data_IF_194120231331
#
_entry.id   IF_194120231331
#
_cell.length_a   1.000
_cell.length_b   1.000
_cell.length_c   1.000
_cell.angle_alpha   90.00
_cell.angle_beta   90.00
_cell.angle_gamma   90.00
#
_symmetry.space_group_name_H-M   'P 1'
#
loop_
_entity.id
_entity.type
_entity.pdbx_description
1 polymer ?
#
# COMPACT_ATOMS: atom_id res chain seq x y z
N UNK A 1 99.34 -32.22 -21.84
CA UNK A 1 99.25 -33.83 -21.02
C UNK A 1 99.77 -33.51 -19.76
N UNK A 2 98.78 -35.05 -19.31
CA UNK A 2 98.86 -35.11 -17.87
C UNK A 2 98.16 -34.55 -16.86
N UNK A 3 97.46 -34.78 -16.26
CA UNK A 3 97.00 -36.07 -15.15
C UNK A 3 97.10 -35.52 -13.73
N UNK A 4 95.96 -35.56 -13.15
CA UNK A 4 95.53 -36.32 -11.31
C UNK A 4 97.10 -35.58 -10.50
N UNK A 5 96.05 -35.41 -9.41
CA UNK A 5 96.24 -36.02 -7.75
C UNK A 5 95.17 -35.51 -6.91
N UNK A 6 93.88 -35.89 -6.18
CA UNK A 6 93.98 -36.84 -5.15
C UNK A 6 94.56 -35.80 -4.18
N UNK A 7 94.24 -35.50 -2.64
CA UNK A 7 92.66 -36.52 -2.01
C UNK A 7 92.48 -35.40 -0.80
N UNK A 8 91.04 -36.08 -0.68
CA UNK A 8 90.61 -35.47 0.54
C UNK A 8 90.81 -35.77 2.11
N UNK A 9 91.09 -34.78 3.01
CA UNK A 9 91.04 -34.69 4.55
C UNK A 9 89.56 -33.79 4.81
N UNK A 10 88.84 -34.42 5.43
CA UNK A 10 88.17 -34.17 6.24
C UNK A 10 88.57 -34.88 8.20
N UNK A 11 88.73 -34.27 9.06
CA UNK A 11 88.88 -34.60 10.49
C UNK A 11 87.53 -34.70 11.25
N UNK A 12 87.18 -35.82 11.39
CA UNK A 12 87.23 -36.18 13.02
C UNK A 12 86.27 -35.35 14.00
N UNK A 13 85.67 -36.11 14.30
CA UNK A 13 85.49 -36.10 16.20
C UNK A 13 84.17 -36.92 16.36
N UNK A 14 83.97 -37.97 16.57
CA UNK A 14 84.27 -38.42 17.94
C UNK A 14 83.19 -38.52 19.30
N UNK A 15 82.61 -39.09 19.68
CA UNK A 15 82.87 -41.19 20.07
C UNK A 15 81.35 -40.78 21.18
N UNK A 16 80.60 -41.67 21.68
CA UNK A 16 80.47 -43.26 22.29
C UNK A 16 79.36 -43.57 22.25
N UNK A 17 78.81 -44.81 21.89
CA UNK A 17 78.17 -46.02 22.96
C UNK A 17 77.10 -45.72 23.73
N UNK A 18 76.34 -46.64 24.28
CA UNK A 18 76.11 -48.37 23.99
C UNK A 18 74.50 -48.33 24.25
N UNK A 19 74.23 -49.34 23.14
CA UNK A 19 73.01 -50.55 24.08
C UNK A 19 72.05 -50.19 24.91
N UNK A 20 71.09 -51.07 24.39
CA UNK A 20 70.00 -51.82 25.48
C UNK A 20 68.36 -52.03 24.58
N UNK A 21 67.89 -52.81 23.89
CA UNK A 21 67.29 -54.06 24.11
C UNK A 21 66.28 -54.04 25.38
N UNK A 22 64.86 -53.68 25.55
CA UNK A 22 64.02 -54.65 25.80
C UNK A 22 62.34 -53.90 25.37
N UNK A 23 61.73 -55.10 24.90
CA UNK A 23 60.37 -55.07 25.81
C UNK A 23 59.30 -54.69 25.54
N UNK A 24 58.04 -55.43 24.34
CA UNK A 24 57.10 -55.27 24.86
C UNK A 24 55.82 -54.54 24.91
N UNK A 25 55.14 -54.12 24.49
CA UNK A 25 53.39 -55.23 24.98
C UNK A 25 52.23 -54.15 24.48
N UNK A 26 51.44 -54.56 23.35
CA UNK A 26 49.75 -54.29 22.54
C UNK A 26 49.04 -53.79 23.22
N UNK A 27 48.67 -52.31 23.41
CA UNK A 27 48.06 -51.67 23.94
C UNK A 27 46.73 -52.05 23.36
N UNK A 28 45.82 -52.38 24.46
CA UNK A 28 44.26 -53.05 24.07
C UNK A 28 43.23 -51.62 23.65
N UNK A 29 42.51 -52.02 22.93
CA UNK A 29 41.40 -51.27 23.15
C UNK A 29 40.70 -50.82 23.64
N UNK A 30 40.72 -49.64 24.16
CA UNK A 30 39.62 -49.39 25.44
C UNK A 30 38.04 -47.95 24.60
N UNK A 31 37.17 -48.82 24.25
CA UNK A 31 36.07 -48.02 24.01
C UNK A 31 35.48 -47.01 25.26
N UNK A 32 36.22 -46.40 25.22
CA UNK A 32 35.59 -45.05 25.84
C UNK A 32 34.38 -44.64 25.30
N UNK A 33 33.31 -45.03 25.34
CA UNK A 33 31.90 -44.85 25.66
C UNK A 33 31.56 -43.35 26.54
N UNK A 34 31.77 -42.14 26.20
CA UNK A 34 31.20 -40.80 26.87
C UNK A 34 29.87 -40.67 27.31
N UNK A 35 29.31 -41.32 28.27
CA UNK A 35 28.36 -41.57 29.01
C UNK A 35 28.43 -39.76 29.27
N UNK A 36 27.97 -38.64 28.66
CA UNK A 36 27.78 -37.44 29.49
C UNK A 36 25.86 -37.74 29.82
N UNK A 37 25.64 -38.59 31.21
CA UNK A 37 24.68 -38.13 31.79
C UNK A 37 25.18 -37.29 32.78
N UNK A 38 24.91 -35.89 32.32
CA UNK A 38 24.80 -34.98 33.47
C UNK A 38 23.07 -34.86 33.20
N UNK A 39 22.23 -35.75 34.47
CA UNK A 39 21.36 -35.30 35.13
C UNK A 39 21.56 -34.59 36.05
N UNK A 40 21.23 -33.53 35.18
CA UNK A 40 20.47 -32.06 36.26
C UNK A 40 19.33 -32.13 36.49
N UNK A 41 19.21 -33.05 37.59
CA UNK A 41 18.08 -33.03 38.16
C UNK A 41 18.24 -31.36 39.44
N UNK A 42 17.46 -30.16 38.32
CA UNK A 42 16.97 -29.36 38.66
C UNK A 42 15.46 -29.86 39.12
N UNK A 43 15.32 -30.11 40.32
CA UNK A 43 13.84 -30.46 40.63
C UNK A 43 12.73 -29.32 40.27
N UNK A 44 12.38 -30.04 38.79
CA UNK A 44 11.12 -29.45 38.13
C UNK A 44 10.28 -29.22 39.14
N UNK A 45 10.07 -27.70 39.95
CA UNK A 45 8.99 -27.39 40.78
C UNK A 45 7.67 -28.08 39.71
N UNK A 46 7.02 -28.23 40.23
CA UNK A 46 5.40 -28.71 39.04
C UNK A 46 5.77 -27.57 38.23
N UNK A 47 5.83 -27.26 37.06
CA UNK A 47 5.27 -26.35 36.29
C UNK A 47 4.23 -26.37 36.66
N UNK A 48 3.82 -25.09 37.64
CA UNK A 48 2.79 -24.77 37.76
C UNK A 48 1.92 -24.17 36.12
N UNK A 49 1.28 -24.46 35.63
CA UNK A 49 0.88 -24.40 34.02
C UNK A 49 -0.02 -23.22 34.71
N UNK A 50 0.66 -22.13 34.30
CA UNK A 50 0.54 -21.09 34.84
C UNK A 50 -1.10 -20.48 33.80
N UNK A 51 -2.11 -20.64 34.66
CA UNK A 51 -3.76 -20.87 34.19
C UNK A 51 -3.59 -19.20 33.14
N UNK A 52 -3.48 -19.80 32.02
CA UNK A 52 -3.33 -18.55 30.84
C UNK A 52 -4.09 -17.34 31.09
N UNK A 53 -3.84 -16.20 31.43
CA UNK A 53 -5.17 -14.81 31.08
C UNK A 53 -6.11 -14.84 30.40
N UNK A 54 -6.98 -15.45 30.41
CA UNK A 54 -8.13 -15.12 29.78
C UNK A 54 -7.99 -16.62 29.29
N UNK A 55 -8.35 -17.88 29.38
CA UNK A 55 -8.01 -18.97 29.22
C UNK A 55 -7.77 -20.00 28.06
N UNK A 56 -6.39 -18.73 27.21
CA UNK A 56 -5.78 -18.98 25.99
C UNK A 56 -5.24 -20.08 26.38
N UNK A 57 -5.58 -21.19 25.21
CA UNK A 57 -4.90 -22.43 24.54
C UNK A 57 -3.32 -22.01 24.54
N UNK A 58 -2.12 -22.88 25.46
CA UNK A 58 -1.06 -23.28 25.43
C UNK A 58 -0.69 -22.88 23.71
N UNK A 59 0.39 -21.86 23.33
CA UNK A 59 0.81 -22.25 22.02
C UNK A 59 1.87 -23.12 21.88
N UNK A 60 2.07 -24.13 20.18
CA UNK A 60 2.84 -24.96 19.43
C UNK A 60 3.90 -24.05 19.17
N UNK A 61 5.10 -24.86 18.58
CA UNK A 61 5.60 -24.31 17.51
C UNK A 61 4.90 -24.15 15.93
N UNK A 62 3.49 -25.22 15.80
CA UNK A 62 2.43 -25.35 14.80
C UNK A 62 2.07 -24.34 14.54
N UNK A 63 1.81 -23.10 15.38
CA UNK A 63 0.86 -21.54 15.80
C UNK A 63 1.47 -20.90 15.11
N UNK A 64 3.11 -21.11 14.11
CA UNK A 64 3.84 -20.03 13.87
C UNK A 64 3.09 -19.22 12.98
N UNK A 65 1.86 -19.11 12.04
CA UNK A 65 1.07 -18.70 10.92
C UNK A 65 0.20 -17.99 12.11
N UNK A 66 -0.41 -18.71 12.83
CA UNK A 66 -2.22 -18.03 13.48
C UNK A 66 -1.90 -17.49 14.31
N UNK A 67 -0.53 -17.50 14.89
CA UNK A 67 0.00 -16.17 15.93
C UNK A 67 1.26 -15.23 15.60
N UNK A 68 1.39 -15.12 14.44
CA UNK A 68 2.24 -14.65 13.24
C UNK A 68 2.05 -13.10 13.92
N UNK A 69 0.71 -12.73 14.25
CA UNK A 69 0.68 -11.02 14.55
C UNK A 69 1.13 -10.89 15.72
N UNK A 70 0.84 -11.58 17.09
CA UNK A 70 1.52 -11.22 18.16
C UNK A 70 2.86 -11.48 17.86
N UNK A 71 2.84 -12.48 17.38
CA UNK A 71 4.94 -12.56 17.31
C UNK A 71 5.47 -11.32 16.90
N UNK A 72 5.24 -10.94 15.51
CA UNK A 72 5.24 -9.49 15.47
C UNK A 72 5.67 -8.13 15.93
N UNK A 73 4.56 -8.20 16.82
CA UNK A 73 4.41 -7.31 17.77
C UNK A 73 5.39 -7.31 19.23
N UNK A 74 5.53 -8.62 19.74
CA UNK A 74 6.81 -9.22 20.54
C UNK A 74 7.74 -8.90 20.29
N UNK A 75 8.20 -8.78 18.73
CA UNK A 75 9.48 -8.91 18.20
C UNK A 75 9.81 -7.25 18.23
N UNK A 76 8.49 -6.66 18.07
CA UNK A 76 9.24 -5.23 17.90
C UNK A 76 9.26 -4.59 19.60
N UNK A 77 8.51 -5.25 20.19
CA UNK A 77 8.69 -4.17 21.85
C UNK A 77 9.74 -5.14 22.77
N UNK A 78 10.14 -6.25 22.49
CA UNK A 78 10.85 -7.33 23.14
C UNK A 78 12.59 -7.36 23.26
N UNK A 79 12.40 -6.83 21.18
CA UNK A 79 13.56 -7.30 21.15
C UNK A 79 14.05 -6.52 20.06
N UNK A 80 12.86 -5.01 19.90
CA UNK A 80 13.27 -3.84 18.68
C UNK A 80 13.66 -4.54 17.29
N UNK A 81 13.16 -5.79 17.00
CA UNK A 81 13.50 -6.44 15.68
C UNK A 81 12.49 -6.20 14.55
N UNK A 82 12.56 -6.02 13.48
CA UNK A 82 11.17 -6.20 12.59
C UNK A 82 11.59 -7.87 11.85
N UNK A 83 10.31 -8.26 11.21
CA UNK A 83 10.34 -9.93 10.68
C UNK A 83 11.13 -9.81 9.82
N UNK A 84 11.10 -8.43 8.27
CA UNK A 84 12.07 -8.06 7.67
C UNK A 84 13.60 -8.46 7.75
N UNK A 85 14.00 -8.26 9.26
CA UNK A 85 15.70 -8.52 9.26
C UNK A 85 15.54 -9.30 9.74
N UNK A 86 14.64 -10.79 9.78
CA UNK A 86 14.83 -11.74 10.81
C UNK A 86 14.92 -12.92 9.23
N UNK A 87 16.00 -13.62 9.46
CA UNK A 87 15.89 -15.30 8.03
C UNK A 87 15.20 -15.85 8.34
N UNK A 88 13.86 -15.85 8.16
CA UNK A 88 13.73 -17.71 8.46
C UNK A 88 13.78 -18.88 9.60
N UNK A 89 15.30 -19.24 9.63
CA UNK A 89 15.03 -19.86 10.69
C UNK A 89 15.78 -19.17 11.88
N UNK A 90 16.12 -17.64 12.06
CA UNK A 90 15.98 -16.80 13.26
C UNK A 90 14.72 -16.50 13.66
N UNK A 91 14.00 -16.53 12.33
CA UNK A 91 12.23 -16.20 12.77
C UNK A 91 11.68 -16.86 13.40
N UNK A 92 12.27 -18.25 13.82
CA UNK A 92 11.70 -19.83 14.19
C UNK A 92 12.23 -20.14 15.60
N UNK A 93 12.86 -19.72 15.52
CA UNK A 93 14.09 -19.57 16.69
C UNK A 93 13.41 -18.32 17.58
N UNK A 94 13.17 -17.01 17.26
CA UNK A 94 12.69 -16.72 18.11
C UNK A 94 11.40 -17.28 18.10
N UNK A 95 10.36 -17.63 17.62
CA UNK A 95 9.10 -18.10 17.79
C UNK A 95 8.85 -19.06 18.94
N UNK A 96 10.54 -20.11 19.14
CA UNK A 96 10.35 -20.86 20.44
C UNK A 96 10.52 -19.69 21.48
N UNK A 97 11.47 -18.96 21.61
CA UNK A 97 11.38 -18.30 22.54
C UNK A 97 9.75 -17.45 22.83
N UNK A 98 8.96 -17.16 21.85
CA UNK A 98 7.69 -15.86 22.63
C UNK A 98 7.13 -17.24 23.11
N UNK A 99 7.13 -18.88 22.70
CA UNK A 99 6.38 -19.70 22.26
C UNK A 99 6.57 -20.21 24.63
N UNK A 100 8.14 -19.76 24.72
CA UNK A 100 8.07 -19.82 26.69
C UNK A 100 7.64 -19.43 27.15
N UNK A 101 7.54 -17.80 26.43
CA UNK A 101 7.53 -16.92 27.22
C UNK A 101 5.70 -16.71 27.46
N UNK A 102 5.40 -17.27 26.42
CA UNK A 102 3.93 -17.11 26.21
C UNK A 102 3.32 -17.93 26.84
N UNK A 103 3.94 -19.42 27.14
CA UNK A 103 2.94 -20.39 28.04
C UNK A 103 3.54 -20.10 29.49
N UNK A 104 4.56 -19.13 29.46
CA UNK A 104 4.79 -18.66 31.48
C UNK A 104 3.83 -17.71 31.72
N UNK A 105 3.28 -17.04 30.64
CA UNK A 105 2.54 -15.85 31.39
C UNK A 105 3.14 -14.93 31.02
N UNK A 106 4.39 -14.57 30.67
CA UNK A 106 5.58 -13.86 31.01
C UNK A 106 4.88 -12.34 30.37
N UNK A 107 4.28 -12.42 29.24
CA UNK A 107 4.03 -11.21 28.15
C UNK A 107 2.75 -10.40 29.22
N UNK A 108 2.63 -9.45 28.47
CA UNK A 108 1.84 -8.15 28.67
C UNK A 108 0.47 -8.82 28.66
N UNK A 109 -0.57 -8.51 28.48
CA UNK A 109 -1.92 -9.01 28.72
C UNK A 109 -2.55 -8.75 27.25
N UNK A 110 -2.06 -7.37 26.51
CA UNK A 110 -2.58 -6.96 25.22
C UNK A 110 -1.69 -8.34 24.33
N UNK A 111 -0.95 -9.05 24.57
CA UNK A 111 -0.95 -10.14 24.02
C UNK A 111 -1.99 -11.43 23.95
N UNK A 112 -2.38 -11.13 24.94
CA UNK A 112 -3.30 -12.15 25.16
C UNK A 112 -5.04 -12.27 24.51
N UNK A 113 -4.73 -11.31 24.78
CA UNK A 113 -6.62 -10.38 24.05
C UNK A 113 -6.78 -11.27 22.82
N UNK A 114 -5.64 -11.26 21.81
CA UNK A 114 -6.13 -11.45 20.26
C UNK A 114 -5.87 -10.65 19.47
N UNK A 115 -5.00 -10.12 19.19
CA UNK A 115 -4.73 -9.30 18.10
C UNK A 115 -5.23 -9.41 16.40
N UNK A 116 -6.54 -9.10 16.57
CA UNK A 116 -7.21 -8.72 14.63
C UNK A 116 -6.25 -8.77 13.69
N UNK A 117 -5.74 -9.29 12.82
CA UNK A 117 -5.24 -9.19 11.72
C UNK A 117 -5.81 -7.63 10.86
N UNK A 118 -5.45 -6.45 11.04
CA UNK A 118 -5.21 -5.24 10.68
C UNK A 118 -5.81 -3.90 11.75
N UNK A 119 -5.62 -4.22 13.31
CA UNK A 119 -5.45 -3.50 13.98
C UNK A 119 -3.47 -2.70 13.78
N UNK A 120 -2.82 -3.65 13.64
CA UNK A 120 -1.35 -3.34 13.37
C UNK A 120 -1.19 -2.77 12.44
N UNK A 121 -0.47 -1.20 12.99
CA UNK A 121 0.04 -0.41 12.19
C UNK A 121 1.06 -0.79 11.25
N UNK A 122 0.93 -0.71 9.71
CA UNK A 122 1.94 -1.38 8.91
C UNK A 122 3.23 -0.75 9.44
N UNK A 123 3.54 0.42 10.08
CA UNK A 123 4.95 -0.04 10.51
C UNK A 123 5.80 -0.96 11.49
N UNK A 124 4.81 -1.73 11.80
CA UNK A 124 5.24 -3.33 12.57
C UNK A 124 6.44 -4.15 11.83
N UNK A 125 5.07 -4.31 10.30
CA UNK A 125 5.67 -5.29 9.84
C UNK A 125 7.30 -4.76 9.09
N UNK A 126 7.65 -3.93 9.07
CA UNK A 126 8.71 -3.61 7.85
C UNK A 126 9.65 -2.11 8.82
N UNK A 127 11.02 -2.60 8.64
CA UNK A 127 11.91 -1.02 9.07
C UNK A 127 11.44 0.25 8.15
N UNK A 128 11.22 -0.19 7.13
CA UNK A 128 11.21 1.10 6.04
C UNK A 128 10.24 1.89 6.86
N UNK A 129 10.36 2.98 6.36
CA UNK A 129 9.44 4.13 6.46
C UNK A 129 9.26 4.77 4.79
N UNK A 130 7.79 4.21 4.85
CA UNK A 130 7.59 5.16 3.34
C UNK A 130 7.20 6.35 3.40
N UNK A 131 7.61 7.37 2.54
CA UNK A 131 7.77 8.68 2.45
C UNK A 131 6.04 9.59 2.39
N UNK A 132 5.19 8.10 2.11
CA UNK A 132 3.62 8.88 2.03
C UNK A 132 3.10 9.00 3.75
N UNK A 133 3.76 7.87 4.45
CA UNK A 133 3.32 7.42 5.35
C UNK A 133 3.76 8.44 6.63
N UNK A 134 4.55 9.49 6.43
CA UNK A 134 5.08 10.24 7.03
C UNK A 134 4.69 11.66 6.94
N UNK A 135 4.34 12.05 5.67
CA UNK A 135 3.34 12.74 5.51
C UNK A 135 1.70 13.20 5.33
N UNK A 136 1.34 11.59 6.40
CA UNK A 136 -0.21 11.32 5.69
C UNK A 136 -0.92 12.11 7.63
N UNK A 137 -2.03 12.86 6.70
CA UNK A 137 -2.58 13.89 7.88
C UNK A 137 -3.25 12.56 8.90
N UNK A 138 -3.52 13.28 10.11
CA UNK A 138 -4.42 12.37 11.07
C UNK A 138 -5.70 11.42 10.99
N UNK A 139 -6.36 12.50 9.80
CA UNK A 139 -7.66 12.05 9.25
C UNK A 139 -7.89 11.26 8.27
N UNK A 140 -6.23 11.24 7.30
CA UNK A 140 -5.86 10.14 6.63
C UNK A 140 -5.14 8.67 6.99
N UNK A 141 -5.15 8.97 8.06
CA UNK A 141 -3.92 7.64 8.86
C UNK A 141 -5.51 6.91 9.63
N UNK A 142 -6.49 7.78 9.90
CA UNK A 142 -7.94 7.57 10.60
C UNK A 142 -8.60 6.76 9.38
N UNK A 143 -8.92 7.14 7.72
CA UNK A 143 -9.35 6.68 7.15
C UNK A 143 -8.58 5.35 6.39
N UNK A 144 -7.60 5.26 6.88
CA UNK A 144 -6.67 3.81 6.41
C UNK A 144 -6.89 3.09 7.56
N UNK A 145 -6.59 3.27 8.49
CA UNK A 145 -7.16 2.29 9.50
C UNK A 145 -8.33 2.23 9.23
N UNK A 146 -9.13 2.57 9.11
CA UNK A 146 -11.37 2.53 9.21
C UNK A 146 -11.23 1.57 7.64
N UNK A 147 -10.74 1.80 6.82
CA UNK A 147 -10.63 1.05 5.05
C UNK A 147 -10.31 -0.79 5.27
N UNK A 148 -9.18 -0.51 6.58
CA UNK A 148 -8.14 -1.94 7.00
C UNK A 148 -9.15 -2.53 7.71
N UNK A 149 -9.89 -2.28 8.53
CA UNK A 149 -10.87 -2.72 9.79
C UNK A 149 -11.75 -3.50 8.84
N UNK A 150 -12.59 -2.35 8.09
CA UNK A 150 -13.84 -2.96 6.45
C UNK A 150 -12.80 -4.83 6.30
N UNK A 151 -11.63 -4.35 5.75
CA UNK A 151 -10.99 -5.34 4.84
C UNK A 151 -11.25 -6.47 5.58
N UNK A 152 -10.46 -6.26 6.78
CA UNK A 152 -10.20 -7.63 8.04
C UNK A 152 -11.54 -8.03 8.59
N UNK A 153 -12.60 -7.59 8.56
CA UNK A 153 -14.03 -7.66 9.09
C UNK A 153 -14.87 -8.49 8.30
N UNK A 154 -14.25 -8.34 6.79
CA UNK A 154 -14.93 -9.19 5.65
C UNK A 154 -13.98 -10.42 5.30
N UNK A 155 -12.88 -10.25 5.30
CA UNK A 155 -11.88 -11.51 5.71
C UNK A 155 -11.98 -12.40 6.52
N UNK A 156 -11.77 -12.18 7.41
CA UNK A 156 -11.63 -12.95 8.98
C UNK A 156 -12.96 -12.98 9.71
N UNK A 157 -13.91 -12.76 8.98
CA UNK A 157 -15.38 -12.44 10.06
C UNK A 157 -15.19 -12.16 11.48
N UNK A 158 -14.56 -11.11 11.27
CA UNK A 158 -14.25 -10.31 13.28
C UNK A 158 -16.06 -9.68 12.86
N UNK A 159 -16.53 -9.95 14.24
CA UNK A 159 -17.84 -8.67 14.53
C UNK A 159 -16.77 -7.28 15.30
N UNK A 160 -16.98 -6.30 14.58
CA UNK A 160 -17.02 -5.06 14.86
C UNK A 160 -17.31 -5.00 15.77
N UNK A 161 -17.81 -5.68 16.85
CA UNK A 161 -18.02 -5.86 18.13
C UNK A 161 -17.00 -6.07 19.03
N UNK A 162 -16.00 -6.95 18.42
CA UNK A 162 -15.24 -7.21 19.14
C UNK A 162 -13.73 -6.53 19.26
N UNK A 163 -13.88 -5.22 18.64
CA UNK A 163 -12.74 -4.64 18.30
C UNK A 163 -12.97 -2.88 19.17
N UNK A 164 -12.76 -3.35 20.58
CA UNK A 164 -12.75 -2.01 21.00
C UNK A 164 -11.51 -0.71 20.84
N UNK A 165 -12.36 0.31 20.52
CA UNK A 165 -11.25 1.56 20.16
C UNK A 165 -10.47 1.98 21.40
N UNK A 166 -9.25 1.77 21.37
CA UNK A 166 -8.07 2.42 22.04
C UNK A 166 -8.29 3.68 22.26
N UNK A 167 -9.08 4.13 23.44
CA UNK A 167 -9.01 5.68 23.97
C UNK A 167 -7.96 5.58 24.89
N UNK A 168 -7.02 6.17 23.94
CA UNK A 168 -5.67 6.66 24.45
C UNK A 168 -6.34 7.53 25.69
N UNK A 169 -5.85 7.79 26.87
CA UNK A 169 -6.07 8.65 28.07
C UNK A 169 -4.94 9.54 28.39
N UNK A 170 -5.01 11.11 28.14
CA UNK A 170 -4.26 12.13 29.07
C UNK A 170 -5.24 13.18 29.02
N UNK A 171 -5.59 12.95 29.85
CA UNK A 171 -6.03 14.27 30.61
C UNK A 171 -6.91 14.50 31.99
N UNK A 172 -6.54 13.96 33.27
CA UNK A 172 -7.75 13.83 34.24
C UNK A 172 -7.19 15.41 35.07
N UNK A 173 -8.55 16.30 35.14
CA UNK A 173 -8.67 17.36 36.01
C UNK A 173 -10.09 17.02 36.56
N UNK A 174 -10.23 16.51 38.20
CA UNK A 174 -11.49 16.17 38.68
C UNK A 174 -12.15 17.29 38.88
N UNK A 175 -13.16 17.70 39.00
CA UNK A 175 -13.57 19.10 39.58
C UNK A 175 -15.29 18.10 40.02
N UNK A 176 -15.64 18.75 41.41
CA UNK A 176 -16.84 17.63 42.04
C UNK A 176 -17.74 17.91 41.78
N UNK A 177 -19.06 16.81 42.02
CA UNK A 177 -20.46 16.97 41.17
C UNK A 177 -21.28 18.13 42.30
N UNK A 178 -22.16 18.75 41.47
CA UNK A 178 -23.10 19.30 42.04
C UNK A 178 -24.55 19.96 40.99
N UNK A 179 -25.36 19.12 41.77
CA UNK A 179 -26.74 18.85 41.15
C UNK A 179 -27.14 20.70 40.36
N UNK A 180 -27.21 20.74 39.85
CA UNK A 180 -28.12 22.09 39.03
C UNK A 180 -27.74 22.37 37.36
N UNK A 181 -29.08 22.55 37.26
CA UNK A 181 -29.39 23.33 35.87
C UNK A 181 -28.37 24.19 35.30
N UNK A 182 -27.40 24.22 34.90
CA UNK A 182 -26.43 25.20 34.55
C UNK A 182 -26.00 25.21 32.70
N UNK A 183 -26.45 25.74 31.84
CA UNK A 183 -25.65 25.80 30.88
C UNK A 183 -24.74 25.59 30.56
N UNK A 184 -24.60 24.52 29.46
CA UNK A 184 -23.01 24.22 29.18
C UNK A 184 -22.48 24.72 28.38
N UNK A 185 -21.29 26.05 28.55
CA UNK A 185 -20.43 26.95 28.18
C UNK A 185 -19.14 25.48 27.81
N UNK A 186 -19.65 25.02 26.27
CA UNK A 186 -18.71 23.73 25.33
C UNK A 186 -18.72 24.94 23.75
N UNK A 187 -18.03 24.92 22.97
CA UNK A 187 -18.09 24.86 21.24
C UNK A 187 -20.12 24.50 21.33
N UNK A 188 -20.57 25.26 20.92
CA UNK A 188 -22.05 25.42 20.72
C UNK A 188 -22.26 23.71 19.77
N UNK A 189 -23.13 22.96 20.03
CA UNK A 189 -23.97 22.21 19.30
C UNK A 189 -24.10 22.81 17.56
N UNK A 190 -23.57 22.07 16.66
CA UNK A 190 -23.59 22.68 15.02
C UNK A 190 -24.79 23.15 14.92
N UNK A 191 -25.98 24.02 14.73
CA UNK A 191 -27.40 24.49 14.74
C UNK A 191 -27.67 23.46 13.65
N UNK A 192 -28.71 23.36 13.63
CA UNK A 192 -29.58 22.08 12.62
C UNK A 192 -29.17 22.81 10.97
N UNK A 193 -29.12 23.89 10.68
CA UNK A 193 -28.81 25.07 9.48
C UNK A 193 -27.44 24.18 9.37
N UNK A 194 -26.73 24.48 10.23
CA UNK A 194 -25.06 23.75 10.06
C UNK A 194 -24.97 22.43 9.61
N UNK A 195 -25.64 21.49 10.27
CA UNK A 195 -25.81 20.22 9.67
C UNK A 195 -26.34 19.98 8.50
N UNK A 196 -27.67 20.60 7.86
CA UNK A 196 -27.35 20.61 6.41
C UNK A 196 -26.57 21.26 5.56
N UNK A 197 -26.20 22.15 5.87
CA UNK A 197 -25.12 22.83 5.06
C UNK A 197 -24.17 21.87 4.95
N UNK A 198 -23.61 21.48 6.27
CA UNK A 198 -22.59 20.49 5.85
C UNK A 198 -23.00 18.87 5.21
N UNK A 199 -23.80 18.87 5.52
CA UNK A 199 -24.46 17.73 4.45
C UNK A 199 -24.13 18.02 2.90
N UNK A 200 -24.67 19.32 2.45
CA UNK A 200 -24.59 19.43 1.25
C UNK A 200 -23.38 19.71 0.71
N UNK A 201 -22.49 20.28 1.31
CA UNK A 201 -21.41 20.30 1.04
C UNK A 201 -20.37 19.04 0.60
N UNK A 202 -20.27 18.38 1.55
CA UNK A 202 -20.10 16.67 1.48
C UNK A 202 -20.88 15.97 0.49
N UNK A 203 -22.25 16.19 0.16
CA UNK A 203 -22.78 15.79 -1.40
C UNK A 203 -21.85 16.10 -2.59
N UNK A 204 -22.22 17.68 -2.53
CA UNK A 204 -21.39 18.40 -3.37
C UNK A 204 -19.98 17.91 -3.89
N UNK A 205 -19.16 17.53 -3.16
CA UNK A 205 -17.52 17.39 -2.70
C UNK A 205 -17.65 15.69 -3.53
N UNK A 206 -18.89 14.94 -3.17
CA UNK A 206 -18.77 13.67 -3.59
C UNK A 206 -19.54 13.29 -5.17
N UNK A 207 -19.76 14.60 -5.60
CA UNK A 207 -20.42 14.67 -6.84
C UNK A 207 -19.56 15.19 -7.94
N UNK A 208 -18.61 16.26 -7.07
CA UNK A 208 -17.20 16.33 -8.11
C UNK A 208 -15.71 15.21 -7.91
N UNK A 209 -15.86 14.27 -6.77
CA UNK A 209 -15.18 13.50 -6.95
C UNK A 209 -15.77 12.56 -8.15
N UNK A 210 -16.73 12.31 -7.85
CA UNK A 210 -17.56 11.35 -9.33
C UNK A 210 -16.90 11.68 -10.77
N UNK A 211 -17.18 13.06 -10.82
CA UNK A 211 -16.59 13.57 -11.91
C UNK A 211 -15.72 13.53 -12.79
N UNK A 212 -15.09 14.14 -11.60
CA UNK A 212 -13.32 13.75 -11.67
C UNK A 212 -12.81 12.43 -11.99
N UNK A 213 -13.38 11.58 -11.75
CA UNK A 213 -13.17 10.09 -11.42
C UNK A 213 -13.10 9.60 -12.92
N UNK A 214 -14.81 10.25 -13.27
CA UNK A 214 -14.92 9.71 -14.64
C UNK A 214 -14.03 10.22 -15.76
N UNK A 215 -13.73 11.79 -15.69
CA UNK A 215 -12.93 12.16 -16.37
C UNK A 215 -11.40 11.67 -16.66
N UNK A 216 -10.92 11.23 -15.31
CA UNK A 216 -9.82 10.57 -15.28
C UNK A 216 -9.93 9.61 -16.18
N UNK A 217 -10.76 8.60 -15.68
CA UNK A 217 -10.92 7.32 -16.24
C UNK A 217 -11.41 7.41 -17.94
N UNK A 218 -12.13 8.29 -18.47
CA UNK A 218 -12.36 8.78 -20.03
C UNK A 218 -11.05 9.15 -21.03
N UNK A 219 -9.95 9.59 -19.90
CA UNK A 219 -9.14 9.95 -20.62
C UNK A 219 -8.27 8.64 -20.50
N UNK A 220 -7.69 7.97 -19.50
CA UNK A 220 -6.82 6.85 -19.26
C UNK A 220 -7.54 6.01 -20.38
N UNK A 221 -8.62 5.81 -20.65
CA UNK A 221 -9.35 5.28 -21.88
C UNK A 221 -9.06 5.49 -23.19
N UNK A 222 -8.89 6.84 -22.91
CA UNK A 222 -8.26 7.73 -24.46
C UNK A 222 -7.15 7.10 -25.08
N UNK A 223 -6.21 7.56 -23.95
CA UNK A 223 -4.70 7.50 -24.19
C UNK A 223 -4.25 5.57 -24.06
N UNK A 224 -5.10 4.58 -23.84
CA UNK A 224 -4.95 3.23 -23.57
C UNK A 224 -5.15 3.14 -25.41
N UNK A 225 -6.44 3.87 -25.47
CA UNK A 225 -6.68 3.58 -27.37
C UNK A 225 -5.41 3.65 -27.95
N UNK A 226 -5.06 5.18 -27.79
CA UNK A 226 -4.14 6.14 -28.85
C UNK A 226 -2.78 5.23 -28.58
N UNK A 227 -2.26 4.41 -27.49
CA UNK A 227 -1.38 3.56 -27.50
C UNK A 227 -1.45 2.45 -27.88
N UNK A 228 -2.67 1.79 -28.02
CA UNK A 228 -2.65 0.65 -29.12
C UNK A 228 -2.91 1.02 -30.69
N UNK A 229 -3.86 1.78 -30.98
CA UNK A 229 -3.98 2.43 -32.29
C UNK A 229 -2.64 2.70 -32.56
N UNK A 230 -1.68 3.36 -32.28
CA UNK A 230 -0.25 3.85 -32.82
C UNK A 230 -0.77 5.27 -33.04
N UNK A 231 -0.55 6.59 -33.26
CA UNK A 231 -0.52 8.02 -33.73
C UNK A 231 -1.39 7.64 -34.95
N UNK A 232 -2.72 8.19 -35.19
CA UNK A 232 -3.75 8.28 -36.29
C UNK A 232 -3.14 8.82 -37.12
N UNK A 233 -2.88 8.30 -37.62
CA UNK A 233 -1.96 8.76 -39.68
C UNK A 233 -3.66 9.22 -39.91
N UNK A 234 -3.84 10.72 -40.20
CA UNK A 234 -4.76 11.72 -40.62
C UNK A 234 -4.59 11.40 -42.15
N UNK A 235 -4.96 10.68 -42.75
CA UNK A 235 -4.71 9.84 -44.21
C UNK A 235 -6.53 9.52 -44.26
N UNK A 236 -6.24 9.56 -45.68
CA UNK A 236 -7.60 8.77 -46.55
C UNK A 236 -8.05 7.16 -45.85
N UNK A 237 -6.76 6.81 -45.37
CA UNK A 237 -7.23 5.34 -44.46
C UNK A 237 -7.81 5.47 -43.40
N UNK A 238 -7.14 6.58 -42.68
CA UNK A 238 -8.36 6.29 -41.36
C UNK A 238 -9.38 6.92 -41.36
N UNK A 239 -9.86 7.87 -42.17
CA UNK A 239 -11.62 8.24 -43.08
C UNK A 239 -12.13 7.16 -43.65
N UNK A 240 -11.46 5.49 -43.93
CA UNK A 240 -12.18 4.60 -44.57
C UNK A 240 -12.20 3.63 -43.49
N UNK A 241 -11.08 4.07 -42.36
CA UNK A 241 -11.21 2.85 -41.16
C UNK A 241 -12.60 3.55 -40.47
N UNK A 242 -12.64 4.77 -40.05
CA UNK A 242 -13.68 5.15 -39.12
C UNK A 242 -14.95 4.87 -39.97
N UNK A 243 -14.98 5.46 -41.62
CA UNK A 243 -16.21 4.69 -42.17
C UNK A 243 -16.53 3.17 -41.99
N UNK A 244 -15.46 2.78 -41.82
CA UNK A 244 -15.77 1.09 -41.82
C UNK A 244 -15.91 0.57 -40.39
N UNK A 245 -15.69 1.24 -39.33
CA UNK A 245 -16.10 1.11 -37.89
C UNK A 245 -17.55 1.60 -37.87
N UNK A 246 -17.99 2.48 -38.40
CA UNK A 246 -18.95 3.51 -38.11
C UNK A 246 -20.46 2.71 -39.44
N UNK A 247 -19.99 2.46 -40.20
CA UNK A 247 -20.98 0.84 -40.87
C UNK A 247 -20.85 -0.69 -40.12
N UNK A 248 -19.60 -1.00 -39.49
CA UNK A 248 -19.88 -2.42 -38.49
C UNK A 248 -20.48 -1.66 -37.36
N UNK A 249 -20.67 -0.66 -37.14
CA UNK A 249 -21.27 -0.37 -35.81
C UNK A 249 -22.82 -0.23 -35.98
N UNK A 250 -23.24 0.38 -37.33
CA UNK A 250 -24.80 0.28 -37.79
C UNK A 250 -25.02 -0.80 -38.16
N UNK A 251 -24.29 -1.73 -38.37
CA UNK A 251 -24.43 -3.04 -39.12
C UNK A 251 -24.83 -4.19 -37.88
N UNK A 252 -23.87 -3.77 -36.46
CA UNK A 252 -24.01 -4.51 -35.28
C UNK A 252 -25.40 -3.82 -34.67
N UNK A 253 -25.58 -2.80 -34.58
CA UNK A 253 -27.35 -2.15 -34.01
C UNK A 253 -28.13 -2.75 -35.12
N UNK A 254 -28.02 -2.62 -36.12
CA UNK A 254 -29.38 -3.28 -37.17
C UNK A 254 -29.27 -4.80 -36.80
N UNK A 255 -28.07 -5.66 -36.75
CA UNK A 255 -27.95 -7.34 -36.12
C UNK A 255 -28.78 -7.61 -34.61
N UNK A 256 -27.88 -6.47 -33.92
CA UNK A 256 -28.42 -6.79 -32.83
C UNK A 256 -29.76 -6.54 -32.25
N UNK A 257 -30.36 -5.23 -33.24
CA UNK A 257 -31.71 -5.07 -33.64
C UNK A 257 -32.50 -6.00 -34.19
N UNK A 258 -32.18 -6.46 -35.13
CA UNK A 258 -32.61 -7.36 -36.23
C UNK A 258 -32.64 -8.73 -35.62
N UNK A 259 -32.46 -9.41 -34.77
CA UNK A 259 -32.11 -10.65 -33.94
C UNK A 259 -33.71 -10.50 -33.11
N UNK A 260 -34.23 -9.84 -32.19
CA UNK A 260 -35.26 -9.77 -31.42
C UNK A 260 -36.35 -9.50 -32.56
N UNK A 261 -37.53 -10.23 -33.08
CA UNK A 261 -38.79 -10.14 -33.39
C UNK A 261 -39.25 -8.42 -33.16
N UNK A 262 -39.17 -7.69 -35.13
CA UNK A 262 -40.48 -7.36 -34.93
C UNK A 262 -41.84 -7.16 -34.08
N UNK A 263 -41.57 -6.35 -33.01
CA UNK A 263 -42.40 -5.64 -31.95
C UNK A 263 -41.70 -4.72 -31.34
N UNK A 264 -42.34 -3.30 -31.50
CA UNK A 264 -41.88 -2.30 -30.52
C UNK A 264 -41.17 -0.83 -31.16
N UNK A 265 -41.85 -0.30 -32.11
CA UNK A 265 -41.57 1.16 -32.72
C UNK A 265 -42.64 1.27 -33.96
N UNK A 266 -44.08 1.05 -33.45
CA UNK A 266 -45.40 2.09 -34.84
C UNK A 266 -45.08 3.14 -34.37
N UNK A 267 -43.80 4.01 -35.47
CA UNK A 267 -43.45 5.33 -35.71
C UNK A 267 -44.00 5.08 -37.03
N UNK A 268 -45.35 6.07 -36.56
CA UNK A 268 -46.39 7.00 -37.48
C UNK A 268 -45.76 7.18 -38.97
N UNK A 269 -46.14 5.70 -40.32
CA UNK A 269 -45.87 6.36 -41.44
C UNK A 269 -45.54 7.48 -41.84
N UNK A 270 -46.26 8.37 -41.29
CA UNK A 270 -46.25 9.84 -41.39
C UNK A 270 -44.68 10.41 -40.96
N UNK A 271 -44.44 10.10 -40.18
CA UNK A 271 -43.07 10.32 -39.24
C UNK A 271 -41.78 9.62 -39.93
N UNK A 272 -42.31 8.31 -40.19
CA UNK A 272 -40.90 7.53 -40.76
C UNK A 272 -40.85 8.04 -42.06
N UNK A 273 -41.69 8.49 -42.84
CA UNK A 273 -41.74 8.71 -44.65
C UNK A 273 -41.38 10.39 -44.72
N UNK A 274 -41.65 11.31 -43.41
CA UNK A 274 -40.88 12.28 -43.81
C UNK A 274 -41.66 13.36 -44.12
N UNK A 275 -43.51 13.67 -43.35
CA UNK A 275 -44.12 14.54 -43.63
C UNK A 275 -43.57 15.91 -44.39
N UNK A 276 -44.13 16.37 -45.57
CA UNK A 276 -43.66 17.43 -46.05
C UNK A 276 -42.83 18.72 -45.74
N UNK A 277 -43.08 19.32 -44.54
CA UNK A 277 -42.41 20.11 -44.03
C UNK A 277 -41.66 19.78 -42.85
N UNK A 278 -40.89 19.03 -42.46
CA UNK A 278 -40.34 18.47 -41.64
C UNK A 278 -38.75 18.81 -41.83
N UNK A 279 -38.41 18.62 -42.96
CA UNK A 279 -37.10 18.85 -43.68
C UNK A 279 -36.61 20.15 -43.54
N UNK A 280 -36.74 21.49 -43.94
CA UNK A 280 -36.48 22.76 -43.73
C UNK A 280 -36.39 22.98 -41.97
N UNK A 281 -37.43 22.89 -41.10
CA UNK A 281 -37.23 22.94 -39.90
C UNK A 281 -36.24 21.95 -39.59
N UNK A 282 -35.86 20.95 -39.74
CA UNK A 282 -34.87 19.86 -39.06
C UNK A 282 -33.36 20.44 -39.80
N UNK A 283 -33.41 20.60 -40.95
CA UNK A 283 -31.96 21.77 -41.42
C UNK A 283 -32.01 23.22 -40.90
N UNK A 284 -32.86 23.96 -40.93
CA UNK A 284 -32.83 24.84 -39.71
C UNK A 284 -32.27 24.56 -38.13
N UNK A 285 -32.67 23.54 -37.55
CA UNK A 285 -32.14 23.23 -36.08
C UNK A 285 -31.08 22.50 -36.26
N UNK A 286 -30.65 21.92 -37.32
CA UNK A 286 -29.00 21.23 -37.78
C UNK A 286 -28.35 22.27 -37.53
N UNK A 287 -28.74 23.84 -38.07
CA UNK A 287 -27.89 24.78 -38.58
C UNK A 287 -27.23 25.76 -37.51
N UNK A 288 -28.59 25.95 -36.68
CA UNK A 288 -28.80 26.57 -35.37
C UNK A 288 -27.89 26.18 -34.54
N UNK A 289 -27.92 24.26 -34.54
CA UNK A 289 -26.92 23.78 -33.70
C UNK A 289 -25.60 24.07 -33.94
N UNK A 290 -25.21 23.90 -35.16
CA UNK A 290 -24.39 24.04 -35.72
C UNK A 290 -23.56 25.34 -35.77
N UNK A 291 -24.37 26.60 -35.32
CA UNK A 291 -24.10 27.89 -35.03
C UNK A 291 -23.22 27.98 -34.16
N UNK A 292 -24.12 27.77 -32.97
CA UNK A 292 -23.85 27.74 -31.44
C UNK A 292 -22.83 27.00 -31.13
N UNK A 293 -22.51 25.45 -32.10
CA UNK A 293 -21.43 24.55 -31.50
C UNK A 293 -19.91 25.87 -31.68
N UNK A 294 -19.91 27.03 -33.02
CA UNK A 294 -19.37 27.23 -33.55
C UNK A 294 -18.94 28.68 -32.56
N UNK A 295 -19.88 29.10 -32.28
CA UNK A 295 -19.68 30.51 -31.52
C UNK A 295 -18.86 30.16 -29.86
N UNK A 296 -19.42 28.78 -29.91
CA UNK A 296 -19.00 28.56 -28.31
C UNK A 296 -17.50 28.10 -28.27
N UNK A 297 -17.11 27.25 -29.76
CA UNK A 297 -15.53 27.17 -30.20
C UNK A 297 -14.49 28.29 -29.87
N UNK A 298 -15.83 29.60 -30.74
CA UNK A 298 -14.58 30.68 -31.07
C UNK A 298 -14.52 31.95 -29.89
N UNK A 299 -15.25 31.39 -29.17
CA UNK A 299 -15.47 32.02 -27.52
C UNK A 299 -14.41 31.40 -26.51
N UNK A 300 -14.27 30.30 -26.87
CA UNK A 300 -13.23 29.50 -26.15
C UNK A 300 -11.80 29.81 -26.71
N UNK A 301 -11.57 29.87 -27.81
CA UNK A 301 -10.47 30.41 -28.71
C UNK A 301 -9.70 31.82 -28.30
N UNK A 302 -10.60 32.63 -28.16
CA UNK A 302 -10.72 34.18 -27.88
C UNK A 302 -10.28 34.42 -26.37
N UNK A 303 -11.04 33.32 -25.37
CA UNK A 303 -10.81 33.99 -23.75
C UNK A 303 -9.22 32.68 -23.58
N UNK A 304 -8.76 31.80 -24.33
CA UNK A 304 -7.51 31.02 -24.52
C UNK A 304 -6.31 32.39 -25.03
N UNK A 305 -6.92 32.88 -26.19
CA UNK A 305 -6.03 34.27 -26.69
C UNK A 305 -5.79 35.51 -25.78
N UNK A 306 -6.68 35.52 -25.19
CA UNK A 306 -6.93 36.80 -23.92
C UNK A 306 -5.67 36.01 -23.14
N UNK A 307 -6.17 34.91 -22.29
CA UNK A 307 -4.89 34.38 -21.35
C UNK A 307 -3.86 34.19 -21.76
N UNK A 308 -3.62 34.12 -23.03
CA UNK A 308 -2.35 34.22 -24.00
C UNK A 308 -1.51 35.37 -23.55
N UNK A 309 -2.31 36.36 -24.08
CA UNK A 309 -1.76 37.90 -24.06
C UNK A 309 -1.66 38.99 -23.09
N UNK A 310 -2.38 38.03 -21.75
CA UNK A 310 -2.13 38.51 -20.20
C UNK A 310 -1.31 37.61 -19.42
N UNK A 311 -0.36 36.89 -20.32
CA UNK A 311 1.00 35.61 -20.00
C UNK A 311 2.22 36.67 -20.80
N UNK A 312 1.67 36.69 -21.70
CA UNK A 312 2.85 37.77 -22.27
C UNK A 312 2.93 38.97 -21.90
N UNK A 313 1.64 40.12 -21.61
CA UNK A 313 2.28 41.33 -20.73
C UNK A 313 3.26 41.10 -19.36
N UNK A 314 2.58 40.17 -19.21
CA UNK A 314 4.04 39.60 -17.34
C UNK A 314 4.97 39.43 -17.25
N UNK A 315 4.98 38.48 -18.84
CA UNK A 315 6.51 38.26 -19.31
C UNK A 315 7.47 39.42 -19.13
N UNK A 316 6.42 40.55 -20.03
CA UNK A 316 7.03 41.43 -20.55
C UNK A 316 7.78 42.66 -19.41
N UNK A 317 6.48 42.75 -18.73
CA UNK A 317 6.71 43.28 -17.25
C UNK A 317 7.98 43.23 -16.42
N UNK A 318 8.07 41.44 -16.48
CA UNK A 318 9.35 40.97 -15.98
C UNK A 318 10.51 41.16 -16.34
N UNK A 319 10.63 40.92 -17.46
CA UNK A 319 11.81 41.00 -18.99
C UNK A 319 12.59 42.66 -18.66
N UNK A 320 11.55 43.76 -19.11
CA UNK A 320 11.63 45.23 -18.30
C UNK A 320 12.20 45.14 -17.26
N UNK A 321 11.86 45.16 -15.91
CA UNK A 321 12.04 44.63 -14.81
C UNK A 321 13.65 44.25 -14.53
N UNK A 322 13.65 43.12 -15.10
CA UNK A 322 14.99 42.36 -15.13
C UNK A 322 16.31 43.46 -16.18
N UNK A 323 15.83 44.11 -17.40
CA UNK A 323 16.39 44.84 -18.03
C UNK A 323 17.17 45.95 -17.59
N UNK A 324 15.90 46.51 -16.50
CA UNK A 324 16.60 47.73 -15.98
C UNK A 324 17.17 47.21 -14.69
N UNK A 325 17.34 46.54 -14.44
CA UNK A 325 17.68 46.43 -12.76
C UNK A 325 19.66 45.18 -13.59
N UNK A 326 19.34 44.89 -15.11
CA UNK A 326 20.93 44.79 -15.64
C UNK A 326 21.40 46.29 -15.89
N UNK A 327 20.45 46.84 -17.06
CA UNK A 327 21.20 48.56 -16.98
C UNK A 327 21.99 49.04 -15.72
N UNK A 328 21.41 48.75 -14.10
CA UNK A 328 21.94 49.48 -13.05
C UNK A 328 22.93 49.26 -12.72
N UNK A 329 22.87 47.61 -12.97
CA UNK A 329 24.04 46.85 -12.30
C UNK A 329 25.62 47.10 -13.75
N UNK A 330 25.50 46.97 -14.93
CA UNK A 330 26.33 46.58 -15.88
C UNK A 330 26.27 47.95 -16.98
N UNK A 331 25.04 48.72 -16.79
CA UNK A 331 25.68 50.61 -17.74
C UNK A 331 26.06 51.36 -16.71
#
# INVERSE_FOLDING_TARGET
MSSRHSKHHHDRRDRSRDRERDRSRSPRRRSRGRNRSVGRDRSASPDRKAELPLGVKPISEDDYFQKSDEFRLWLKDEKRKYFDELSGDKARSYFRKFVKAWNRCKLPNKYYEGITPGTLAATTNTSFKWGFASKASKAETSALRAARVEVGAATYKVSVDDIEPDMDNEDSQSGPSARGGGRVQGPARPSASDLTLANELLASQRAEDGKYKHAKNKRETKERIEEIVGPKEGGREGRLENQKVKRENDRDFRESRGGRGDEGLEVDESTLMGGSDSFKAMIARRDMAKKKYQQKNEEKYSEFQERAVMMKDKEKATMDMFQQLAKQRFG
#
